data_IF_007174201313
#
_entry.id   IF_007174201313
#
_cell.length_a   1.000
_cell.length_b   1.000
_cell.length_c   1.000
_cell.angle_alpha   90.00
_cell.angle_beta   90.00
_cell.angle_gamma   90.00
#
_symmetry.space_group_name_H-M   'P 1'
#
loop_
_entity.id
_entity.type
_entity.pdbx_description
1 polymer ?
#
# COMPACT_ATOMS: atom_id res chain seq x y z
N UNK A 1 -9.87 19.50 6.95
CA UNK A 1 -9.79 18.60 5.55
C UNK A 1 -9.81 17.58 5.99
N UNK A 2 -10.84 16.82 5.92
CA UNK A 2 -11.17 15.26 6.34
C UNK A 2 -10.43 14.43 5.72
N UNK A 3 -9.62 13.92 6.85
CA UNK A 3 -8.64 12.58 6.38
C UNK A 3 -9.32 11.06 6.45
N UNK A 4 -10.53 11.37 6.03
CA UNK A 4 -11.39 10.33 5.45
C UNK A 4 -10.95 9.58 4.20
N UNK A 5 -10.76 8.00 4.15
CA UNK A 5 -10.54 7.29 3.05
C UNK A 5 -11.95 7.11 1.59
N UNK A 6 -11.64 7.76 0.70
CA UNK A 6 -13.07 7.17 -0.25
C UNK A 6 -13.06 6.01 -0.29
N UNK A 7 -13.92 5.41 -0.74
CA UNK A 7 -14.61 3.72 -1.04
C UNK A 7 -13.04 3.31 -2.55
N UNK A 8 -13.15 4.06 -3.25
CA UNK A 8 -11.51 3.64 -4.09
C UNK A 8 -10.47 3.87 -3.49
N UNK A 9 -9.79 4.40 -2.62
CA UNK A 9 -9.21 4.09 -1.94
C UNK A 9 -8.72 2.72 -1.07
N UNK A 10 -10.04 2.69 -0.61
CA UNK A 10 -10.12 1.18 0.14
C UNK A 10 -9.80 0.06 -0.97
N UNK A 11 -10.92 -0.16 -2.38
CA UNK A 11 -10.97 -0.98 -3.48
C UNK A 11 -9.14 -1.08 -3.85
N UNK A 12 -8.56 -0.21 -3.87
CA UNK A 12 -7.33 0.01 -4.51
C UNK A 12 -6.55 -0.57 -3.14
N UNK A 13 -6.44 -0.58 -2.35
CA UNK A 13 -6.28 -0.85 -1.37
C UNK A 13 -6.33 -2.37 -0.81
N UNK A 14 -7.48 -3.36 -0.84
CA UNK A 14 -8.09 -4.38 -0.98
C UNK A 14 -7.48 -5.19 -2.05
N UNK A 15 -7.34 -4.16 -3.36
CA UNK A 15 -6.73 -5.45 -4.60
C UNK A 15 -5.36 -5.44 -4.47
N UNK A 16 -4.25 -4.71 -3.69
CA UNK A 16 -2.71 -4.60 -3.31
C UNK A 16 -3.10 -5.98 -2.39
N UNK A 17 -3.72 -5.99 -1.48
CA UNK A 17 -3.74 -7.06 -0.11
C UNK A 17 -4.00 -8.20 -0.48
N UNK A 18 -4.91 -7.92 -1.77
CA UNK A 18 -5.21 -9.17 -2.06
C UNK A 18 -4.47 -9.82 -2.79
N UNK A 19 -3.63 -9.33 -3.81
CA UNK A 19 -2.45 -9.62 -4.40
C UNK A 19 -1.48 -10.56 -3.69
N UNK A 20 -1.33 -10.21 -2.72
CA UNK A 20 0.13 -10.05 -1.57
C UNK A 20 -0.44 -11.85 -0.66
N UNK A 21 -2.26 -10.76 -0.35
CA UNK A 21 -2.38 -12.03 0.98
C UNK A 21 -3.63 -13.13 0.37
N UNK A 22 -4.02 -12.89 -0.80
CA UNK A 22 -5.56 -13.38 -0.88
C UNK A 22 -6.53 -12.80 -0.76
N UNK A 23 -7.26 -12.81 -1.38
CA UNK A 23 -8.86 -12.52 -1.36
C UNK A 23 -9.56 -12.08 0.13
N UNK A 24 -9.36 -13.86 0.95
CA UNK A 24 -10.03 -13.16 1.79
C UNK A 24 -9.53 -12.32 3.33
N UNK A 25 -8.09 -12.39 2.78
CA UNK A 25 -7.28 -11.04 3.81
C UNK A 25 -7.28 -10.20 3.44
N UNK A 26 -7.49 -9.58 2.01
CA UNK A 26 -8.56 -8.04 1.31
C UNK A 26 -9.61 -7.76 2.08
N UNK A 27 -10.36 -8.15 2.47
CA UNK A 27 -11.62 -8.19 2.86
C UNK A 27 -11.93 -7.25 4.28
N UNK A 28 -11.07 -7.31 4.98
CA UNK A 28 -10.94 -6.85 6.44
C UNK A 28 -10.09 -5.45 6.64
N UNK A 29 -9.44 -5.09 5.14
CA UNK A 29 -9.22 -3.70 4.86
C UNK A 29 -10.52 -3.06 4.51
N UNK A 30 -11.16 -2.25 5.37
CA UNK A 30 -12.13 -1.50 5.42
C UNK A 30 -12.08 -0.20 5.88
N UNK A 31 -12.97 0.92 4.96
CA UNK A 31 -12.65 2.39 4.97
C UNK A 31 -12.54 3.08 6.82
N UNK A 32 -13.23 2.12 7.61
CA UNK A 32 -13.18 2.17 9.06
C UNK A 32 -11.73 1.46 9.72
N UNK A 33 -11.64 0.36 8.89
CA UNK A 33 -10.15 -0.03 9.95
C UNK A 33 -8.85 -0.18 9.54
N UNK A 34 -8.60 0.35 8.22
CA UNK A 34 -7.81 1.29 7.77
C UNK A 34 -7.07 2.42 8.29
N UNK A 35 -6.23 2.49 9.26
CA UNK A 35 -5.09 3.96 9.73
C UNK A 35 -4.01 3.85 8.71
N UNK A 36 -3.16 5.01 8.99
CA UNK A 36 -1.90 6.07 8.66
C UNK A 36 -1.07 5.09 8.43
N UNK A 37 -0.81 4.34 9.76
CA UNK A 37 0.30 2.82 9.80
C UNK A 37 0.23 1.75 8.77
N UNK A 38 -1.36 1.42 8.92
CA UNK A 38 -1.77 0.08 7.45
C UNK A 38 -1.18 1.04 6.15
N UNK A 39 -1.71 2.04 6.09
CA UNK A 39 -1.05 2.60 4.48
C UNK A 39 0.42 2.63 4.34
N UNK A 40 1.00 3.08 5.19
CA UNK A 40 2.90 3.37 5.37
C UNK A 40 3.08 1.71 5.05
N UNK A 41 2.89 1.29 5.75
CA UNK A 41 3.22 0.10 5.75
C UNK A 41 2.61 -0.96 4.40
N UNK A 42 1.76 -0.55 3.92
CA UNK A 42 1.55 -1.18 1.95
C UNK A 42 2.16 -0.38 1.51
N UNK A 43 2.41 0.65 1.47
CA UNK A 43 3.32 1.32 0.83
C UNK A 43 5.16 0.76 0.71
N UNK A 44 5.75 0.64 2.55
CA UNK A 44 6.82 -0.28 2.37
C UNK A 44 6.84 -1.98 1.69
N UNK A 45 5.28 -2.18 1.63
CA UNK A 45 5.23 -3.60 1.14
C UNK A 45 5.69 -3.46 -0.52
N UNK A 46 4.80 -2.20 -1.23
CA UNK A 46 5.25 -2.29 -2.91
C UNK A 46 6.72 -2.05 -3.17
N UNK A 47 7.09 -1.15 -2.16
CA UNK A 47 8.54 -0.81 -2.42
C UNK A 47 9.40 -1.67 -2.73
N UNK A 48 9.42 -2.31 -1.77
CA UNK A 48 10.26 -3.64 -1.64
C UNK A 48 9.86 -4.85 -2.48
N UNK A 49 9.05 -5.12 -3.04
CA UNK A 49 8.38 -6.44 -4.29
C UNK A 49 8.42 -6.36 -5.06
N UNK A 50 8.57 -4.74 -5.77
CA UNK A 50 8.95 -4.62 -7.15
C UNK A 50 9.92 -4.40 -7.62
N UNK A 51 9.95 -4.19 -9.05
CA UNK A 51 11.46 -3.71 -9.95
C UNK A 51 11.13 -2.52 -9.88
N UNK A 52 12.50 -1.80 -9.52
CA UNK A 52 12.70 -0.06 -9.06
C UNK A 52 11.87 0.52 -10.20
N UNK A 53 12.59 0.28 -11.43
CA UNK A 53 11.85 0.78 -12.77
C UNK A 53 10.31 1.37 -13.03
N UNK A 54 9.83 0.26 -12.11
CA UNK A 54 8.29 0.43 -12.42
C UNK A 54 7.76 1.57 -11.53
N UNK A 55 7.76 1.46 -10.04
CA UNK A 55 7.48 2.43 -10.02
C UNK A 55 8.39 3.59 -9.47
N UNK A 56 9.45 4.18 -9.83
CA UNK A 56 10.68 4.87 -10.48
C UNK A 56 9.91 6.73 -9.90
N UNK A 57 8.30 6.66 -10.33
CA UNK A 57 7.70 7.82 -10.02
C UNK A 57 6.84 7.88 -8.76
N UNK A 58 6.83 6.92 -8.28
CA UNK A 58 6.21 6.46 -6.51
C UNK A 58 7.23 6.48 -5.28
N UNK A 59 8.68 6.75 -6.04
CA UNK A 59 10.07 6.01 -4.90
C UNK A 59 9.69 7.74 -4.07
N UNK A 60 9.96 8.11 -2.98
CA UNK A 60 9.95 9.67 -2.36
C UNK A 60 10.77 10.24 -2.79
N UNK A 61 11.30 11.56 -3.07
CA UNK A 61 12.10 12.66 -2.96
C UNK A 61 12.34 12.90 -1.61
N UNK A 62 13.56 12.88 -1.47
CA UNK A 62 14.23 13.06 -0.36
C UNK A 62 13.91 14.13 0.75
N UNK A 63 13.42 15.00 0.42
CA UNK A 63 12.74 15.97 0.96
C UNK A 63 11.34 15.73 1.99
N UNK A 64 10.37 14.34 1.00
CA UNK A 64 9.18 13.83 1.35
C UNK A 64 9.42 13.07 3.06
N UNK A 65 10.45 12.66 2.80
CA UNK A 65 10.34 11.71 4.89
C UNK A 65 10.54 12.83 5.66
N UNK A 66 11.02 14.13 5.53
CA UNK A 66 11.16 14.60 6.62
C UNK A 66 9.31 15.59 6.92
N UNK A 67 8.79 15.53 6.21
CA UNK A 67 7.45 15.99 6.11
C UNK A 67 6.80 15.70 7.53
N UNK A 68 6.06 16.79 7.69
CA UNK A 68 4.97 16.45 9.12
C UNK A 68 4.04 15.66 8.88
N UNK A 69 3.48 15.00 9.79
CA UNK A 69 2.28 13.86 9.61
C UNK A 69 1.04 14.07 8.47
N UNK A 70 0.36 15.16 8.39
CA UNK A 70 -0.51 15.33 7.38
C UNK A 70 0.11 15.33 6.01
N UNK A 71 1.16 15.70 5.63
CA UNK A 71 2.02 15.45 4.34
C UNK A 71 2.53 14.46 4.31
N UNK A 72 2.79 13.48 5.08
CA UNK A 72 3.38 11.99 4.81
C UNK A 72 2.34 11.39 4.77
N UNK A 73 0.67 11.49 4.96
CA UNK A 73 -0.78 10.77 4.55
C UNK A 73 -0.82 10.79 3.15
N UNK A 74 -0.73 12.46 2.62
CA UNK A 74 -0.67 12.86 1.15
C UNK A 74 0.14 12.68 0.44
N UNK A 75 1.15 12.05 0.59
CA UNK A 75 2.55 11.58 -0.19
C UNK A 75 2.12 9.74 -0.60
N UNK A 76 1.96 9.44 0.67
CA UNK A 76 1.33 7.62 0.80
C UNK A 76 0.56 7.10 0.35
N UNK A 77 -0.74 8.18 0.02
CA UNK A 77 -1.85 8.11 -0.71
C UNK A 77 -2.13 8.18 -1.77
N UNK A 78 -0.88 9.28 -2.39
CA UNK A 78 -0.53 9.80 -4.01
C UNK A 78 0.27 8.15 -4.39
N UNK A 79 0.89 7.60 -3.61
CA UNK A 79 1.50 6.34 -3.75
C UNK A 79 0.63 5.31 -4.37
N UNK A 80 -0.53 5.12 -3.36
CA UNK A 80 -0.94 3.84 -3.36
C UNK A 80 -1.73 3.98 -4.48
N UNK A 81 -2.25 5.43 -4.70
CA UNK A 81 -3.07 5.49 -5.74
C UNK A 81 -2.59 5.21 -7.36
N UNK A 82 -1.27 5.76 -7.53
CA UNK A 82 -0.89 5.81 -8.70
C UNK A 82 -0.43 4.43 -8.94
N UNK A 83 0.01 3.53 -7.91
CA UNK A 83 0.46 2.25 -8.03
C UNK A 83 -0.19 1.07 -7.90
N UNK A 84 -1.89 1.44 -7.52
CA UNK A 84 -2.84 0.84 -7.23
C UNK A 84 -4.00 0.08 -8.79
N UNK A 85 -3.82 0.89 -9.70
CA UNK A 85 -4.16 0.34 -10.92
C UNK A 85 -3.88 -0.24 -11.43
N UNK A 86 -2.49 -0.63 -11.90
CA UNK A 86 -1.92 -1.87 -12.39
C UNK A 86 -2.57 -3.36 -11.72
N UNK A 87 -2.21 -3.39 -10.51
CA UNK A 87 -3.35 -4.54 -8.95
C UNK A 87 -4.89 -4.56 -9.68
N UNK A 88 -5.79 -3.47 -9.99
CA UNK A 88 -6.81 -3.24 -10.02
C UNK A 88 -7.27 -4.33 -11.80
N UNK A 89 -6.57 -4.02 -12.20
CA UNK A 89 -6.35 -3.93 -14.06
C UNK A 89 -5.45 -5.86 -13.89
N UNK A 90 -5.37 -6.27 -12.46
CA UNK A 90 -4.50 -7.79 -12.76
C UNK A 90 -3.14 -8.22 -13.60
N UNK A 91 -2.59 -6.43 -14.15
CA UNK A 91 -1.55 -6.77 -14.82
C UNK A 91 -0.26 -6.24 -14.42
N UNK A 92 0.20 -6.71 -12.78
CA UNK A 92 1.69 -6.75 -11.80
C UNK A 92 2.42 -7.87 -12.33
N UNK A 93 3.34 -7.53 -12.69
CA UNK A 93 4.51 -8.34 -12.71
C UNK A 93 5.28 -8.10 -11.99
N UNK A 94 5.38 -8.43 -10.10
CA UNK A 94 5.61 -8.58 -9.65
C UNK A 94 6.65 -9.61 -9.46
N UNK A 95 7.94 -9.69 -8.71
CA UNK A 95 8.81 -10.83 -8.91
C UNK A 95 8.51 -11.51 -7.64
N UNK A 96 7.80 -12.83 -7.69
CA UNK A 96 7.54 -13.23 -7.32
C UNK A 96 8.08 -14.28 -5.86
N UNK A 97 9.47 -14.18 -5.93
CA UNK A 97 10.48 -14.71 -4.51
C UNK A 97 10.53 -13.00 -3.74
N UNK A 98 10.51 -12.04 -4.25
CA UNK A 98 10.78 -10.70 -3.38
C UNK A 98 9.00 -10.32 -2.85
N UNK A 99 8.09 -11.03 -3.50
CA UNK A 99 6.71 -10.90 -3.23
C UNK A 99 6.70 -11.70 -1.90
N UNK A 100 6.95 -12.86 -2.04
CA UNK A 100 6.54 -13.88 -1.02
C UNK A 100 7.58 -13.56 0.69
N UNK A 101 8.41 -13.20 0.17
CA UNK A 101 9.37 -13.33 1.58
C UNK A 101 9.44 -11.81 1.88
N UNK A 102 8.87 -10.47 1.63
CA UNK A 102 8.55 -9.24 2.18
C UNK A 102 7.26 -8.96 2.55
N UNK A 103 6.49 -9.59 1.84
CA UNK A 103 4.81 -10.12 2.83
C UNK A 103 4.54 -11.01 3.96
N UNK A 104 5.57 -12.30 3.50
CA UNK A 104 5.34 -12.70 4.59
C UNK A 104 6.12 -12.26 5.89
N UNK A 105 7.08 -11.05 5.62
CA UNK A 105 7.88 -10.75 6.88
C UNK A 105 7.00 -9.64 7.39
N UNK A 106 6.05 -8.53 6.49
CA UNK A 106 5.08 -7.56 6.87
C UNK A 106 3.68 -8.06 7.37
N UNK A 107 3.50 -9.13 7.20
CA UNK A 107 1.81 -9.15 7.23
C UNK A 107 1.80 -9.22 8.83
N UNK A 108 2.36 -9.66 9.78
CA UNK A 108 1.93 -9.32 10.85
C UNK A 108 1.91 -8.08 11.21
N UNK A 109 2.63 -6.93 11.16
CA UNK A 109 2.75 -5.82 11.36
C UNK A 109 1.31 -5.08 10.46
N UNK A 110 1.61 -5.28 9.64
CA UNK A 110 0.31 -4.78 8.68
C UNK A 110 -1.02 -4.90 9.38
N UNK A 111 -1.36 -6.48 9.73
CA UNK A 111 -2.89 -6.90 10.51
C UNK A 111 -2.96 -6.18 11.92
N UNK A 112 -1.44 -6.12 12.35
CA UNK A 112 -1.88 -5.29 13.67
C UNK A 112 -2.09 -4.10 13.98
N UNK A 113 -1.62 -3.50 12.51
CA UNK A 113 -2.15 -2.35 12.39
C UNK A 113 -3.72 -1.86 12.14
N UNK A 114 -4.29 -2.41 12.15
CA UNK A 114 -5.74 -2.24 11.97
C UNK A 114 -6.56 -1.74 12.93
N UNK A 115 -7.31 -0.85 13.14
CA UNK A 115 -8.15 -0.51 14.11
C UNK A 115 -9.44 -1.37 14.41
#
# INVERSE_FOLDING_TARGET
>A
MSNSLTQSDVDIIQAIIGSFYGRSNARKFTSSAITDDTIILIVQLLSETADCSTWIDAVPNPQDLVMPANKLRKWVMRVIRKSGEPFLAGNVRVNLMCKRFRAAQLKPVIFDSLN
#
